data_IF_520611786082
#
_entry.id   IF_520611786082
#
_cell.length_a   1.000
_cell.length_b   1.000
_cell.length_c   1.000
_cell.angle_alpha   90.00
_cell.angle_beta   90.00
_cell.angle_gamma   90.00
#
_symmetry.space_group_name_H-M   'P 1'
#
loop_
_entity.id
_entity.type
_entity.pdbx_description
1 polymer ?
#
# COMPACT_ATOMS: atom_id res chain seq x y z
N UNK A 1 13.96 -10.66 -16.55
CA UNK A 1 13.63 -10.21 -15.96
C UNK A 1 13.51 -9.61 -15.92
N UNK A 2 13.07 -9.83 -15.27
CA UNK A 2 13.01 -8.66 -15.26
C UNK A 2 12.73 -8.74 -13.87
N UNK A 3 13.53 -8.30 -13.34
CA UNK A 3 13.80 -8.23 -11.93
C UNK A 3 13.74 -7.16 -12.53
N UNK A 4 14.59 -6.58 -13.01
CA UNK A 4 14.11 -5.52 -12.81
C UNK A 4 13.50 -4.34 -12.89
N UNK A 5 12.52 -4.76 -13.00
CA UNK A 5 10.99 -4.28 -12.51
C UNK A 5 11.08 -3.72 -11.37
N UNK A 6 11.48 -2.24 -10.90
CA UNK A 6 11.70 -1.77 -10.50
C UNK A 6 10.27 -1.43 -9.92
N UNK A 7 10.07 -1.70 -8.93
CA UNK A 7 8.45 -1.49 -8.46
C UNK A 7 8.82 -0.19 -8.00
N UNK A 8 8.08 0.64 -8.69
CA UNK A 8 7.78 2.03 -8.09
C UNK A 8 6.28 1.60 -7.35
N UNK A 9 6.49 1.23 -6.28
CA UNK A 9 5.65 1.01 -5.25
C UNK A 9 5.32 2.22 -5.33
N UNK A 10 4.13 2.78 -5.65
CA UNK A 10 3.82 4.05 -5.16
C UNK A 10 2.54 3.62 -3.78
N UNK A 11 3.36 3.99 -2.85
CA UNK A 11 2.64 3.17 -1.72
C UNK A 11 1.40 4.49 -1.15
N UNK A 12 0.28 3.99 -1.20
CA UNK A 12 -0.79 5.12 -0.32
C UNK A 12 -0.56 4.99 1.14
N UNK A 13 -0.27 5.85 1.40
CA UNK A 13 -0.72 5.96 2.98
C UNK A 13 -1.81 5.99 3.47
N UNK A 14 -2.43 5.13 4.33
CA UNK A 14 -3.86 5.97 5.61
C UNK A 14 -4.16 4.44 5.01
N UNK A 15 -4.01 3.75 4.43
CA UNK A 15 -4.71 2.33 3.71
C UNK A 15 -5.60 1.85 5.10
N UNK A 16 -4.39 1.81 6.46
CA UNK A 16 -5.45 1.13 7.62
C UNK A 16 -6.43 1.73 8.19
N UNK A 17 -6.12 3.28 8.05
CA UNK A 17 -7.48 3.46 8.52
C UNK A 17 -8.37 3.64 7.47
N UNK A 18 -8.03 3.60 6.14
CA UNK A 18 -9.38 3.47 5.06
C UNK A 18 -10.23 2.39 5.57
N UNK A 19 -9.79 1.59 5.47
CA UNK A 19 -10.20 -0.26 5.80
C UNK A 19 -10.30 -0.81 6.83
N UNK A 20 -11.81 -0.99 7.77
CA UNK A 20 -11.70 -1.91 8.56
C UNK A 20 -11.05 -3.01 8.38
N UNK A 21 -10.26 -3.46 7.56
CA UNK A 21 -9.83 -4.72 8.03
C UNK A 21 -9.48 -5.44 6.67
N UNK A 22 -8.47 -6.48 6.25
CA UNK A 22 -8.35 -6.62 4.91
C UNK A 22 -9.23 -7.44 4.13
N UNK A 23 -10.08 -8.23 4.59
CA UNK A 23 -11.21 -8.38 4.04
C UNK A 23 -11.83 -7.57 2.87
N UNK A 24 -11.90 -5.80 3.92
CA UNK A 24 -12.33 -4.80 3.34
C UNK A 24 -11.77 -4.81 1.62
N UNK A 25 -9.83 -4.41 2.07
CA UNK A 25 -9.13 -3.76 0.84
C UNK A 25 -9.47 -4.88 0.03
N UNK A 26 -9.35 -6.36 0.14
CA UNK A 26 -9.43 -7.16 -1.12
C UNK A 26 -10.90 -7.10 -1.81
N UNK A 27 -12.43 -7.27 -0.78
CA UNK A 27 -13.59 -6.53 -1.62
C UNK A 27 -13.80 -5.53 -2.03
N UNK A 28 -12.72 -4.74 -2.04
CA UNK A 28 -12.91 -3.38 -2.43
C UNK A 28 -12.08 -3.50 -3.89
N UNK A 29 -10.92 -4.36 -4.45
CA UNK A 29 -10.14 -4.52 -4.88
C UNK A 29 -11.24 -5.78 -6.22
N UNK A 30 -11.80 -6.57 -5.75
CA UNK A 30 -12.54 -7.28 -6.14
C UNK A 30 -13.79 -6.46 -7.20
N UNK A 31 -14.41 -5.47 -6.31
CA UNK A 31 -15.36 -5.06 -6.52
C UNK A 31 -15.47 -3.98 -7.90
N UNK A 32 -13.87 -3.56 -7.50
CA UNK A 32 -12.98 -2.28 -8.85
C UNK A 32 -13.05 -3.37 -10.20
N UNK A 33 -12.62 -4.18 -9.76
CA UNK A 33 -11.95 -4.85 -10.91
C UNK A 33 -13.22 -6.33 -11.61
N UNK A 34 -14.09 -6.32 -11.01
CA UNK A 34 -15.03 -6.92 -11.44
C UNK A 34 -15.33 -8.47 -11.03
N UNK A 35 -16.46 -8.39 -10.11
CA UNK A 35 -16.58 -9.50 -9.03
C UNK A 35 -16.36 -10.94 -9.91
N UNK A 36 -17.10 -10.92 -11.51
CA UNK A 36 -16.98 -12.63 -11.80
C UNK A 36 -15.35 -12.46 -12.81
N UNK A 37 -15.59 -11.57 -13.08
CA UNK A 37 -14.02 -12.00 -13.49
C UNK A 37 -12.48 -12.25 -12.76
N UNK A 38 -12.89 -11.66 -11.32
CA UNK A 38 -11.46 -11.79 -10.67
C UNK A 38 -12.42 -13.20 -9.61
N UNK A 39 -13.43 -13.44 -9.78
CA UNK A 39 -13.61 -15.02 -9.57
C UNK A 39 -13.14 -16.19 -10.10
N UNK A 40 -13.76 -15.44 -11.82
CA UNK A 40 -13.13 -17.02 -12.79
C UNK A 40 -11.45 -17.30 -12.37
N UNK A 41 -10.79 -15.82 -12.31
CA UNK A 41 -9.40 -16.47 -11.87
C UNK A 41 -8.93 -16.68 -11.30
N UNK A 42 -10.20 -16.87 -10.00
CA UNK A 42 -9.33 -17.41 -8.36
C UNK A 42 -10.01 -18.59 -8.63
N UNK A 43 -10.53 -18.98 -9.57
CA UNK A 43 -11.31 -20.57 -10.15
C UNK A 43 -12.30 -20.39 -9.00
N UNK A 44 -13.42 -19.45 -8.72
CA UNK A 44 -14.29 -19.51 -7.65
C UNK A 44 -15.63 -18.82 -8.16
N UNK A 45 -16.74 -19.62 -7.90
CA UNK A 45 -18.03 -19.39 -8.29
C UNK A 45 -18.24 -17.71 -7.83
N UNK A 46 -18.81 -16.46 -8.40
CA UNK A 46 -19.29 -15.75 -8.00
C UNK A 46 -19.77 -15.27 -7.00
N UNK A 47 -20.63 -16.18 -6.92
CA UNK A 47 -21.63 -16.06 -5.52
C UNK A 47 -20.52 -16.46 -4.24
N UNK A 48 -20.01 -17.31 -4.29
CA UNK A 48 -18.96 -17.62 -3.24
C UNK A 48 -17.60 -16.58 -2.75
N UNK A 49 -17.36 -16.16 -3.68
CA UNK A 49 -16.36 -15.27 -3.62
C UNK A 49 -17.21 -13.92 -2.63
N UNK A 50 -18.30 -13.65 -3.56
CA UNK A 50 -19.11 -12.41 -2.68
C UNK A 50 -19.63 -12.87 -1.66
N UNK A 51 -19.82 -14.22 -0.87
CA UNK A 51 -20.26 -14.38 -0.03
C UNK A 51 -18.72 -14.31 0.73
N UNK A 52 -17.95 -14.71 0.63
CA UNK A 52 -16.44 -14.93 1.36
C UNK A 52 -15.95 -13.43 2.10
N UNK A 53 -16.37 -12.51 0.68
CA UNK A 53 -16.29 -11.36 0.89
C UNK A 53 -16.96 -10.02 2.02
N UNK A 54 -18.62 -10.65 2.24
CA UNK A 54 -19.60 -9.97 3.00
C UNK A 54 -19.32 -9.72 4.46
N UNK A 55 -18.43 -10.70 4.91
CA UNK A 55 -18.00 -10.18 6.26
C UNK A 55 -19.06 -10.93 6.79
N UNK A 56 -19.05 -10.47 8.23
CA UNK A 56 -20.32 -10.44 9.18
C UNK A 56 -20.22 -11.58 10.08
N UNK A 57 -21.00 -11.97 11.42
CA UNK A 57 -20.76 -12.54 12.15
C UNK A 57 -21.34 -13.85 11.76
N UNK A 58 -22.65 -14.07 11.40
CA UNK A 58 -23.06 -15.04 10.72
C UNK A 58 -23.06 -15.56 9.58
N UNK A 59 -21.63 -15.09 8.93
CA UNK A 59 -20.99 -15.79 7.79
C UNK A 59 -19.77 -16.56 8.92
N UNK A 60 -20.22 -18.19 7.99
CA UNK A 60 -19.37 -19.11 8.34
C UNK A 60 -18.08 -19.42 7.71
N UNK A 61 -17.81 -18.51 6.47
CA UNK A 61 -17.06 -18.36 5.46
C UNK A 61 -16.41 -17.36 5.32
N UNK A 62 -14.91 -17.54 5.39
CA UNK A 62 -14.14 -16.59 5.00
C UNK A 62 -13.06 -16.94 3.78
N UNK A 63 -13.01 -15.77 2.96
CA UNK A 63 -11.23 -15.80 2.26
C UNK A 63 -10.34 -16.56 3.08
N UNK A 64 -10.62 -17.76 2.08
CA UNK A 64 -9.04 -18.33 3.02
C UNK A 64 -7.84 -17.85 2.68
N UNK A 65 -6.57 -18.53 3.06
CA UNK A 65 -5.02 -17.80 3.07
C UNK A 65 -4.78 -18.47 1.42
N UNK A 66 -5.34 -19.70 1.09
CA UNK A 66 -4.97 -19.75 -0.15
C UNK A 66 -5.59 -18.83 -1.31
N UNK A 67 -6.75 -18.72 -1.15
CA UNK A 67 -7.68 -18.17 -1.54
C UNK A 67 -7.12 -16.85 -1.75
N UNK A 68 -6.45 -16.58 -0.76
CA UNK A 68 -5.91 -14.88 -0.88
C UNK A 68 -4.84 -14.84 -1.77
N UNK A 69 -3.53 -15.68 -1.64
CA UNK A 69 -2.62 -15.62 -2.52
C UNK A 69 -3.37 -15.77 -3.97
N UNK A 70 -4.11 -16.52 -4.02
CA UNK A 70 -4.70 -16.27 -5.36
C UNK A 70 -5.10 -15.38 -5.74
N UNK A 71 -5.66 -14.67 -5.32
CA UNK A 71 -6.21 -13.46 -5.21
C UNK A 71 -4.99 -12.12 -5.91
N UNK A 72 -3.72 -12.56 -4.99
CA UNK A 72 -2.98 -11.82 -5.28
C UNK A 72 -1.84 -12.10 -6.57
N UNK A 73 -2.42 -13.16 -6.73
CA UNK A 73 -1.35 -13.57 -8.34
C UNK A 73 -1.97 -13.27 -9.29
N UNK A 74 -3.02 -13.53 -9.20
CA UNK A 74 -4.56 -12.86 -10.28
C UNK A 74 -4.50 -11.38 -10.96
N UNK A 75 -4.65 -11.10 -9.80
CA UNK A 75 -4.80 -9.26 -9.68
C UNK A 75 -3.25 -8.54 -9.42
N UNK A 76 -2.80 -8.88 -9.22
CA UNK A 76 -1.54 -8.27 -8.75
C UNK A 76 -1.78 -7.22 -8.10
N UNK A 77 -2.65 -7.27 -7.10
CA UNK A 77 -3.50 -6.14 -6.44
C UNK A 77 -2.50 -5.65 -5.20
N UNK A 78 -1.65 -5.02 -5.19
CA UNK A 78 -0.94 -4.63 -3.80
C UNK A 78 -1.68 -4.31 -3.02
N UNK A 79 -2.28 -3.49 -2.94
CA UNK A 79 -2.78 -2.71 -1.59
C UNK A 79 -2.94 -3.55 -0.24
N UNK A 80 -3.48 -4.54 -0.95
CA UNK A 80 -3.76 -5.79 0.47
C UNK A 80 -2.62 -5.83 1.41
N UNK A 81 -1.07 -5.94 0.42
CA UNK A 81 -0.10 -6.36 1.08
C UNK A 81 0.51 -4.77 2.30
N UNK A 82 0.05 -3.61 1.27
CA UNK A 82 0.75 -2.57 1.94
C UNK A 82 -0.45 -2.06 3.32
N UNK A 83 -1.93 -2.69 2.99
CA UNK A 83 -2.36 -2.66 4.06
C UNK A 83 -1.47 -3.24 5.43
N UNK A 84 -1.24 -4.18 5.41
CA UNK A 84 -0.82 -5.60 6.00
C UNK A 84 0.63 -4.69 6.65
N UNK A 85 1.60 -4.06 5.68
CA UNK A 85 2.46 -3.72 6.14
C UNK A 85 2.39 -2.69 7.07
N UNK A 86 1.93 -1.49 6.65
CA UNK A 86 0.80 -0.43 7.40
C UNK A 86 0.22 -1.02 9.03
N UNK A 87 -0.35 -1.48 8.78
CA UNK A 87 -1.16 -2.01 10.27
C UNK A 87 -0.08 -2.58 11.22
N UNK A 88 0.85 -3.80 10.31
CA UNK A 88 1.11 -4.43 11.41
C UNK A 88 2.92 -4.41 11.83
N UNK A 89 3.21 -3.67 10.58
CA UNK A 89 5.19 -3.21 10.60
C UNK A 89 5.48 -2.24 10.84
N UNK A 90 4.24 -1.37 11.05
CA UNK A 90 4.79 -0.10 10.58
C UNK A 90 4.56 0.61 12.38
N UNK A 91 5.76 0.51 12.73
CA UNK A 91 5.15 1.02 14.54
C UNK A 91 6.02 2.72 14.70
N UNK A 92 5.33 3.42 15.23
CA UNK A 92 5.53 5.10 15.43
C UNK A 92 6.96 5.09 15.76
N UNK A 93 7.80 4.41 16.59
CA UNK A 93 9.65 4.34 16.13
C UNK A 93 10.19 4.64 15.15
N UNK A 94 9.44 3.48 14.31
CA UNK A 94 10.51 2.61 13.50
C UNK A 94 9.59 4.15 12.48
N UNK A 95 8.45 4.39 11.98
CA UNK A 95 8.43 5.05 11.23
C UNK A 95 9.17 6.51 11.74
N UNK A 96 9.09 6.84 12.63
CA UNK A 96 10.18 8.18 13.39
C UNK A 96 10.83 8.18 12.84
N UNK A 97 12.07 7.10 12.91
CA UNK A 97 13.05 6.78 12.43
C UNK A 97 13.48 7.02 10.93
N UNK A 98 12.70 6.61 10.36
CA UNK A 98 12.48 6.29 8.93
C UNK A 98 12.45 7.82 7.80
N UNK A 99 11.40 8.42 8.83
CA UNK A 99 11.31 9.59 8.80
C UNK A 99 12.31 10.38 8.90
N UNK A 100 12.80 10.61 9.77
CA UNK A 100 13.59 11.51 9.89
C UNK A 100 14.87 11.30 9.24
N UNK A 101 15.43 10.08 8.63
CA UNK A 101 16.52 9.33 7.55
C UNK A 101 16.45 10.34 6.36
N UNK A 102 14.73 10.04 6.15
CA UNK A 102 14.22 10.56 4.75
C UNK A 102 14.46 12.11 4.73
N UNK A 103 14.41 12.62 5.65
CA UNK A 103 14.87 13.88 5.88
C UNK A 103 15.41 14.59 5.87
N UNK A 104 16.61 13.81 6.58
CA UNK A 104 17.95 13.82 6.67
C UNK A 104 18.67 13.98 4.56
N UNK A 105 18.18 12.63 4.50
CA UNK A 105 18.85 12.89 2.80
C UNK A 105 18.20 13.94 2.01
N UNK A 106 16.76 13.89 1.94
CA UNK A 106 16.27 15.44 1.41
C UNK A 106 17.25 16.32 1.49
N UNK A 107 17.62 17.35 2.72
CA UNK A 107 18.58 18.37 3.10
C UNK A 107 19.65 18.16 2.43
N UNK A 108 20.14 17.44 3.01
CA UNK A 108 21.66 16.73 1.64
C UNK A 108 21.56 17.16 0.45
N UNK A 109 20.44 16.36 -0.01
CA UNK A 109 20.48 17.09 -1.77
C UNK A 109 19.60 18.10 -2.23
N UNK A 110 18.78 19.08 -1.24
CA UNK A 110 18.52 20.27 -1.35
C UNK A 110 19.61 21.47 -1.18
N UNK A 111 20.09 20.79 -0.44
CA UNK A 111 21.22 22.09 -0.16
C UNK A 111 22.18 22.73 -1.35
N UNK A 112 22.51 21.32 -1.67
CA UNK A 112 23.83 21.73 -3.36
C UNK A 112 22.88 21.94 -4.10
N UNK A 113 21.32 21.66 -4.45
CA UNK A 113 20.66 22.03 -5.25
C UNK A 113 20.22 23.64 -5.27
N UNK A 114 20.36 23.98 -4.34
CA UNK A 114 20.01 25.16 -3.67
C UNK A 114 21.31 26.05 -3.71
N UNK A 115 22.04 25.56 -3.42
CA UNK A 115 22.99 26.51 -3.92
C UNK A 115 23.80 26.79 -5.71
N UNK A 116 23.61 25.35 -5.95
CA UNK A 116 23.90 25.40 -7.41
C UNK A 116 22.84 26.76 -7.85
N UNK A 117 21.25 26.83 -7.69
CA UNK A 117 20.29 27.99 -8.49
C UNK A 117 20.25 29.00 -7.49
N UNK A 118 21.62 29.43 -7.03
CA UNK A 118 21.27 30.46 -6.19
C UNK A 118 20.81 30.95 -5.55
N UNK A 119 19.84 30.47 -5.00
CA UNK A 119 18.74 30.31 -4.25
C UNK A 119 18.71 30.46 -2.98
N UNK A 120 19.76 30.41 -2.52
CA UNK A 120 19.90 29.72 -0.80
C UNK A 120 19.67 30.95 -0.46
N UNK A 121 19.11 31.18 0.25
CA UNK A 121 19.10 31.53 0.91
C UNK A 121 19.67 32.57 1.73
N UNK A 122 18.94 32.57 1.62
CA UNK A 122 19.15 33.34 1.90
C UNK A 122 19.18 32.77 3.31
N UNK A 123 19.49 32.76 3.75
CA UNK A 123 19.50 32.53 4.39
C UNK A 123 19.77 33.27 5.77
N UNK A 124 19.89 33.02 5.21
CA UNK A 124 20.41 33.31 5.23
C UNK A 124 20.41 34.06 6.47
N UNK A 125 20.88 34.13 7.17
CA UNK A 125 21.04 35.40 7.37
C UNK A 125 21.49 36.53 7.09
N UNK A 126 21.47 35.93 6.37
CA UNK A 126 21.74 36.61 5.93
C UNK A 126 21.73 37.93 6.14
N UNK A 127 22.70 37.86 6.32
CA UNK A 127 22.60 38.54 6.18
C UNK A 127 22.32 39.37 5.55
N UNK A 128 22.53 40.35 5.94
CA UNK A 128 21.88 40.58 5.43
C UNK A 128 22.35 41.61 5.92
#
# INVERSE_FOLDING_TARGET
MSAARQLSLVFEPGLSQRYRCLRDVVAHGVYERGLSAVAAKCDMAPSKMSEKLAGGNDRPRDLGIEEFERYLAATRDVRPIYYLIERFLEDPSVQQAEAMAQLSELVKQFGPLMSAAGVLPANGPRKR
#
